data_IF_986837171607
#
_entry.id   IF_986837171607
#
_cell.length_a   1.000
_cell.length_b   1.000
_cell.length_c   1.000
_cell.angle_alpha   90.00
_cell.angle_beta   90.00
_cell.angle_gamma   90.00
#
_symmetry.space_group_name_H-M   'P 1'
#
loop_
_entity.id
_entity.type
_entity.pdbx_description
1 polymer ?
#
# COMPACT_ATOMS: atom_id res chain seq x y z
N UNK A 1 -17.22 -10.03 -20.71
CA UNK A 1 -17.35 -9.46 -20.73
C UNK A 1 -16.66 -8.41 -20.38
N UNK A 2 -16.76 -6.82 -21.01
CA UNK A 2 -16.09 -5.52 -20.26
C UNK A 2 -16.91 -4.82 -19.33
N UNK A 3 -16.91 -4.48 -18.40
CA UNK A 3 -17.57 -3.57 -17.49
C UNK A 3 -16.38 -2.37 -17.43
N UNK A 4 -17.79 -1.30 -17.38
CA UNK A 4 -17.26 0.46 -16.82
C UNK A 4 -17.42 0.27 -15.28
N UNK A 5 -16.59 0.55 -14.64
CA UNK A 5 -16.40 0.94 -13.52
C UNK A 5 -16.19 2.16 -13.02
N UNK A 6 -16.83 2.96 -12.37
CA UNK A 6 -16.25 4.47 -11.57
C UNK A 6 -16.44 4.24 -9.85
N UNK A 7 -14.82 4.92 -9.79
CA UNK A 7 -14.85 4.96 -8.71
C UNK A 7 -14.04 6.61 -8.32
N UNK A 8 -14.49 7.21 -7.32
CA UNK A 8 -14.43 8.77 -7.17
C UNK A 8 -14.17 9.42 -8.10
N UNK A 9 -15.43 9.31 -8.89
CA UNK A 9 -15.21 9.87 -10.55
C UNK A 9 -13.92 9.69 -11.18
N UNK A 10 -13.12 8.55 -11.15
CA UNK A 10 -12.66 8.03 -12.05
C UNK A 10 -13.19 6.82 -12.77
N UNK A 11 -13.02 6.64 -13.64
CA UNK A 11 -13.93 5.68 -14.92
C UNK A 11 -12.37 4.71 -14.87
N UNK A 12 -13.10 3.07 -14.90
CA UNK A 12 -12.27 2.20 -14.87
C UNK A 12 -12.37 1.16 -15.97
N UNK A 13 -11.82 0.27 -16.93
CA UNK A 13 -12.50 -1.02 -17.47
C UNK A 13 -11.62 -1.79 -16.52
N UNK A 14 -12.95 -2.92 -16.31
CA UNK A 14 -13.01 -4.50 -15.73
C UNK A 14 -12.83 -5.40 -16.72
N UNK A 15 -12.52 -6.45 -16.35
CA UNK A 15 -11.88 -7.78 -17.40
C UNK A 15 -12.69 -9.09 -16.42
N UNK A 16 -12.94 -10.08 -16.97
CA UNK A 16 -13.43 -11.27 -16.14
C UNK A 16 -11.65 -11.53 -15.07
N UNK A 17 -11.42 -11.73 -14.22
CA UNK A 17 -10.52 -12.05 -13.12
C UNK A 17 -10.17 -11.12 -12.54
N UNK A 18 -10.56 -9.64 -12.69
CA UNK A 18 -10.19 -8.90 -12.11
C UNK A 18 -10.70 -8.49 -10.30
N UNK A 19 -10.04 -8.49 -9.70
CA UNK A 19 -10.68 -8.31 -7.97
C UNK A 19 -10.45 -6.90 -7.85
N UNK A 20 -11.69 -6.26 -7.53
CA UNK A 20 -12.04 -4.66 -6.36
C UNK A 20 -11.87 -4.94 -5.47
N UNK A 21 -11.48 -3.97 -4.59
CA UNK A 21 -11.47 -3.76 -3.25
C UNK A 21 -11.62 -2.16 -3.27
N UNK A 22 -12.58 -2.37 -2.27
CA UNK A 22 -13.23 -0.66 -2.14
C UNK A 22 -13.50 -0.66 -0.45
N UNK A 23 -12.46 0.35 -0.14
CA UNK A 23 -12.66 0.33 1.35
C UNK A 23 -13.51 1.23 1.97
N UNK A 24 -14.43 1.55 2.93
CA UNK A 24 -15.15 2.04 3.76
C UNK A 24 -15.21 3.16 3.45
N UNK A 25 -16.95 4.31 2.62
CA UNK A 25 -16.52 5.25 2.77
C UNK A 25 -16.62 5.49 0.83
N UNK A 26 -15.33 4.49 0.35
CA UNK A 26 -15.58 5.02 -1.05
C UNK A 26 -16.86 4.64 -2.40
N UNK A 27 -16.74 5.92 -2.80
CA UNK A 27 -18.55 6.11 -3.73
C UNK A 27 -18.29 5.39 -5.08
N UNK A 28 -18.75 4.41 -5.60
CA UNK A 28 -18.74 3.50 -6.89
C UNK A 28 -19.50 3.42 -7.60
N UNK A 29 -19.52 3.04 -8.48
CA UNK A 29 -20.51 2.54 -9.74
C UNK A 29 -20.26 1.56 -10.99
N UNK A 30 -20.63 0.87 -10.89
CA UNK A 30 -20.86 -0.26 -11.51
C UNK A 30 -21.76 -0.16 -12.96
N UNK A 31 -21.53 -0.22 -13.78
CA UNK A 31 -22.13 -0.06 -15.21
C UNK A 31 -21.78 -1.88 -15.78
N UNK A 32 -22.78 -2.68 -15.84
CA UNK A 32 -23.10 -3.97 -16.88
C UNK A 32 -22.98 -3.60 -18.59
N UNK A 33 -22.70 -4.08 -19.27
CA UNK A 33 -23.13 -4.53 -20.67
C UNK A 33 -24.24 -5.23 -20.76
N UNK A 34 -25.50 -4.39 -21.15
CA UNK A 34 -26.88 -5.56 -21.29
C UNK A 34 -26.75 -6.59 -22.53
N UNK A 35 -25.62 -6.65 -23.47
CA UNK A 35 -25.46 -7.84 -24.35
C UNK A 35 -24.67 -8.42 -23.96
N UNK A 36 -23.75 -8.39 -23.19
CA UNK A 36 -22.34 -9.42 -22.36
C UNK A 36 -22.52 -8.75 -20.80
N UNK A 37 -23.48 -9.29 -19.99
CA UNK A 37 -23.11 -9.16 -18.76
C UNK A 37 -22.24 -9.99 -18.31
N UNK A 38 -21.77 -9.61 -16.74
CA UNK A 38 -20.79 -10.36 -15.98
C UNK A 38 -21.26 -10.52 -14.70
N UNK A 39 -21.04 -11.33 -14.50
CA UNK A 39 -21.01 -12.38 -12.80
C UNK A 39 -20.23 -11.45 -12.01
N UNK A 40 -20.78 -11.00 -10.94
CA UNK A 40 -19.96 -10.54 -9.61
C UNK A 40 -20.28 -11.22 -8.41
N UNK A 41 -19.09 -11.85 -8.35
CA UNK A 41 -19.20 -12.13 -6.87
C UNK A 41 -18.32 -11.22 -5.75
N UNK A 42 -19.22 -11.12 -5.00
CA UNK A 42 -18.85 -9.93 -3.59
C UNK A 42 -18.96 -10.51 -2.24
N UNK A 43 -18.17 -9.98 -1.34
CA UNK A 43 -18.26 -10.19 -0.29
C UNK A 43 -17.59 -8.81 0.80
N UNK A 44 -18.62 -8.31 1.57
CA UNK A 44 -18.64 -7.31 2.28
C UNK A 44 -18.09 -7.59 4.27
N UNK A 45 -17.20 -6.89 4.41
CA UNK A 45 -16.39 -7.00 5.87
C UNK A 45 -16.69 -6.27 6.81
N UNK A 46 -17.33 -6.23 8.09
CA UNK A 46 -17.05 -5.08 8.59
C UNK A 46 -16.34 -5.19 10.24
N UNK A 47 -16.25 -4.34 10.73
CA UNK A 47 -15.70 -4.64 12.31
C UNK A 47 -13.82 -4.80 11.78
N UNK A 48 -13.51 -4.52 10.74
CA UNK A 48 -12.57 -4.90 10.03
C UNK A 48 -11.50 -4.32 10.31
N UNK A 49 -10.47 -4.69 11.37
CA UNK A 49 -9.26 -4.08 11.97
C UNK A 49 -7.62 -4.85 11.43
N UNK A 50 -6.59 -3.77 10.64
CA UNK A 50 -5.69 -3.97 10.07
C UNK A 50 -4.68 -2.98 10.65
N UNK A 51 -3.44 -3.25 11.16
CA UNK A 51 -2.52 -2.68 11.66
C UNK A 51 -2.50 -1.72 10.85
N UNK A 52 -2.31 0.01 11.50
CA UNK A 52 -1.71 0.78 10.87
C UNK A 52 -2.99 1.53 9.44
N UNK A 53 -4.34 1.10 9.22
CA UNK A 53 -5.27 1.28 8.10
C UNK A 53 -6.54 1.57 9.43
N UNK A 54 -7.29 2.49 8.38
CA UNK A 54 -8.63 2.81 8.94
C UNK A 54 -9.00 2.21 9.21
N UNK A 55 -10.48 1.93 9.99
CA UNK A 55 -11.48 1.08 10.57
C UNK A 55 -12.22 0.26 8.85
N UNK A 56 -12.27 -0.84 9.22
CA UNK A 56 -12.93 -1.27 7.48
C UNK A 56 -11.94 -0.83 6.83
N UNK A 57 -11.24 -0.73 6.37
CA UNK A 57 -10.15 -0.58 5.62
C UNK A 57 -9.34 -1.87 4.90
N UNK A 58 -9.09 -2.41 4.33
CA UNK A 58 -7.97 -3.43 3.74
C UNK A 58 -7.13 -2.98 2.93
N UNK A 59 -6.95 -1.92 2.53
CA UNK A 59 -5.44 -1.14 1.82
C UNK A 59 -5.12 0.28 2.00
N UNK A 60 -4.21 0.98 2.03
CA UNK A 60 -4.26 2.20 1.63
C UNK A 60 -4.65 2.95 0.79
N UNK A 61 -5.34 3.79 0.87
CA UNK A 61 -6.06 4.54 0.24
C UNK A 61 -5.28 5.51 -1.28
N UNK A 62 -3.68 4.84 -1.17
CA UNK A 62 -2.80 5.07 -2.34
C UNK A 62 -2.93 4.02 -3.23
N UNK A 63 -3.65 2.80 -2.98
CA UNK A 63 -4.03 1.67 -4.15
C UNK A 63 -4.81 1.89 -4.78
N UNK A 64 -5.05 1.69 -5.97
CA UNK A 64 -6.30 1.66 -6.97
C UNK A 64 -7.25 0.37 -6.74
N UNK A 65 -8.87 1.03 -7.04
CA UNK A 65 -9.45 0.09 -6.67
C UNK A 65 -9.53 -1.74 -7.32
N UNK A 66 -8.11 -1.64 -8.29
CA UNK A 66 -8.59 -2.91 -9.53
C UNK A 66 -7.28 -3.81 -9.07
N UNK A 67 -7.26 -5.22 -9.20
CA UNK A 67 -5.94 -5.90 -9.09
C UNK A 67 -6.29 -6.79 -10.01
N UNK A 68 -5.19 -7.37 -11.24
CA UNK A 68 -5.36 -8.33 -11.60
C UNK A 68 -4.92 -9.76 -11.23
N UNK A 69 -6.23 -11.03 -11.11
CA UNK A 69 -5.53 -12.09 -10.26
C UNK A 69 -4.81 -12.61 -10.94
N UNK A 70 -4.77 -12.60 -12.23
CA UNK A 70 -3.96 -13.77 -13.40
C UNK A 70 -3.62 -15.15 -13.15
N UNK A 71 -2.52 -15.47 -12.85
CA UNK A 71 -2.54 -17.27 -11.98
C UNK A 71 -2.79 -17.20 -10.87
N UNK A 72 -3.54 -16.28 -9.75
CA UNK A 72 -4.16 -16.50 -8.76
C UNK A 72 -6.02 -16.56 -8.82
N UNK A 73 -6.66 -16.20 -10.33
CA UNK A 73 -7.90 -16.18 -10.47
C UNK A 73 -8.33 -17.62 -9.88
N UNK A 74 -8.12 -19.15 -9.73
CA UNK A 74 -8.41 -19.93 -9.84
C UNK A 74 -8.71 -20.28 -8.18
N UNK A 75 -7.45 -19.69 -7.64
CA UNK A 75 -7.57 -19.56 -5.81
C UNK A 75 -8.97 -18.31 -5.54
N UNK A 76 -8.80 -17.31 -6.10
CA UNK A 76 -9.91 -16.21 -5.58
C UNK A 76 -11.22 -16.93 -5.77
N UNK A 77 -11.63 -17.42 -7.25
CA UNK A 77 -12.83 -17.73 -7.45
C UNK A 77 -13.45 -19.26 -6.81
N UNK A 78 -12.71 -20.19 -6.24
CA UNK A 78 -12.62 -21.21 -5.27
C UNK A 78 -13.23 -20.49 -3.79
N UNK A 79 -12.77 -19.98 -3.05
CA UNK A 79 -12.31 -19.16 -2.21
C UNK A 79 -13.50 -18.50 -2.01
N UNK A 80 -14.09 -17.54 -2.87
CA UNK A 80 -15.09 -16.72 -3.02
C UNK A 80 -16.23 -17.68 -2.92
N UNK A 81 -16.94 -18.51 -4.19
CA UNK A 81 -17.63 -19.55 -4.22
C UNK A 81 -18.19 -20.31 -2.67
N UNK A 82 -16.61 -20.82 -2.42
CA UNK A 82 -17.06 -21.74 -1.55
C UNK A 82 -17.81 -20.72 -0.12
N UNK A 83 -17.34 -19.30 0.32
CA UNK A 83 -17.61 -18.88 1.18
C UNK A 83 -19.67 -18.23 0.72
N UNK A 84 -19.58 -18.09 -0.45
CA UNK A 84 -20.66 -17.87 -0.35
C UNK A 84 -21.96 -18.89 -0.35
N UNK A 85 -21.57 -19.67 -1.09
CA UNK A 85 -22.37 -21.26 -0.62
C UNK A 85 -22.11 -21.77 0.92
N UNK A 86 -21.23 -21.35 1.84
CA UNK A 86 -21.30 -22.14 2.95
C UNK A 86 -22.29 -21.00 3.64
N UNK A 87 -22.36 -20.16 3.34
CA UNK A 87 -23.24 -18.63 3.78
C UNK A 87 -24.59 -18.95 3.31
N UNK A 88 -24.88 -19.42 2.65
CA UNK A 88 -26.15 -20.01 1.67
C UNK A 88 -26.81 -21.05 2.38
N UNK A 89 -25.93 -21.74 3.05
CA UNK A 89 -26.57 -22.88 3.19
C UNK A 89 -26.69 -23.31 4.47
N UNK A 90 -25.84 -22.37 5.69
CA UNK A 90 -26.08 -21.99 6.92
C UNK A 90 -25.81 -23.31 7.82
N UNK A 91 -25.16 -24.54 7.64
CA UNK A 91 -24.87 -25.81 8.04
C UNK A 91 -24.50 -25.40 9.93
N UNK A 92 -23.89 -26.74 10.33
CA UNK A 92 -23.52 -26.02 11.60
C UNK A 92 -22.13 -25.83 11.32
N UNK A 93 -21.76 -24.92 12.41
CA UNK A 93 -20.24 -24.07 11.98
C UNK A 93 -20.13 -23.33 11.03
N UNK A 94 -20.67 -22.99 9.82
CA UNK A 94 -20.85 -21.95 8.87
C UNK A 94 -20.28 -21.09 8.87
N UNK A 95 -20.30 -20.46 10.14
CA UNK A 95 -20.04 -19.25 10.68
C UNK A 95 -18.30 -18.95 10.61
N UNK A 96 -18.00 -20.10 11.55
CA UNK A 96 -16.22 -20.35 11.67
C UNK A 96 -15.42 -20.83 10.51
N UNK A 97 -16.37 -21.17 9.77
CA UNK A 97 -15.96 -21.69 8.54
C UNK A 97 -15.72 -20.64 7.37
N UNK A 98 -17.00 -19.72 7.17
CA UNK A 98 -16.72 -18.69 6.78
C UNK A 98 -15.56 -17.67 6.92
N UNK A 99 -15.62 -17.33 8.56
CA UNK A 99 -14.57 -16.54 8.98
C UNK A 99 -13.30 -17.01 8.52
N UNK A 100 -12.74 -18.38 8.91
CA UNK A 100 -11.51 -19.22 8.10
C UNK A 100 -11.57 -19.16 6.88
N UNK A 101 -12.51 -19.13 6.09
CA UNK A 101 -11.93 -18.49 4.76
C UNK A 101 -11.78 -17.17 4.41
N UNK A 102 -12.79 -16.53 4.84
CA UNK A 102 -12.30 -14.77 4.82
C UNK A 102 -11.11 -14.56 5.55
N UNK A 103 -10.56 -14.59 5.94
CA UNK A 103 -9.08 -14.61 6.86
C UNK A 103 -8.04 -15.12 5.98
N UNK A 104 -8.04 -16.50 4.93
CA UNK A 104 -7.94 -16.69 4.17
C UNK A 104 -7.67 -16.49 2.39
N UNK A 105 -8.34 -15.44 1.99
CA UNK A 105 -8.71 -14.85 1.25
C UNK A 105 -8.32 -13.17 1.65
N UNK A 106 -8.13 -12.66 2.77
CA UNK A 106 -6.85 -11.56 2.78
C UNK A 106 -5.75 -12.41 2.81
N UNK A 107 -5.55 -12.75 3.51
CA UNK A 107 -4.03 -13.52 3.11
C UNK A 107 -3.73 -13.85 2.01
N UNK A 108 -4.47 -13.76 0.82
CA UNK A 108 -4.06 -14.27 -0.93
C UNK A 108 -4.67 -13.00 -1.24
N UNK A 109 -4.65 -11.53 -0.65
CA UNK A 109 -5.20 -10.62 -1.25
C UNK A 109 -3.78 -9.92 -0.89
N UNK A 110 -3.34 -9.75 0.05
CA UNK A 110 -1.88 -9.47 0.46
C UNK A 110 -1.01 -10.42 -0.22
N UNK A 111 -0.85 -11.33 -0.66
CA UNK A 111 0.00 -12.13 -1.57
C UNK A 111 -0.29 -11.34 -2.85
N UNK A 112 -0.97 -11.50 -3.77
CA UNK A 112 -1.47 -10.45 -4.86
C UNK A 112 -1.03 -9.18 -4.83
N UNK A 113 -1.25 -8.25 -3.45
CA UNK A 113 -0.55 -7.03 -3.61
C UNK A 113 1.10 -7.28 -3.83
N UNK A 114 1.57 -7.80 -2.81
CA UNK A 114 3.08 -7.97 -2.61
C UNK A 114 3.68 -8.44 -3.79
N UNK A 115 2.90 -9.66 -4.73
CA UNK A 115 3.67 -9.85 -6.02
C UNK A 115 3.24 -9.02 -6.79
N UNK A 116 2.17 -7.91 -7.03
CA UNK A 116 2.04 -6.59 -7.99
C UNK A 116 3.29 -5.91 -7.77
N UNK A 117 3.80 -5.57 -6.55
CA UNK A 117 4.52 -4.63 -5.71
C UNK A 117 5.83 -5.62 -6.18
N UNK A 118 5.96 -6.21 -6.13
CA UNK A 118 7.42 -7.08 -6.17
C UNK A 118 7.79 -7.13 -8.01
N UNK A 119 6.72 -7.53 -8.72
CA UNK A 119 6.44 -7.20 -10.42
C UNK A 119 7.23 -5.86 -10.99
N UNK A 120 6.47 -4.83 -10.26
CA UNK A 120 6.41 -3.40 -10.32
C UNK A 120 8.01 -3.00 -9.87
N UNK A 121 8.12 -3.45 -8.20
CA UNK A 121 9.28 -2.76 -8.13
C UNK A 121 10.51 -3.93 -8.42
N UNK A 122 10.37 -4.69 -8.83
CA UNK A 122 12.04 -4.87 -9.67
C UNK A 122 12.75 -4.07 -10.74
N UNK A 123 11.45 -3.07 -10.97
CA UNK A 123 12.27 -2.27 -12.24
C UNK A 123 11.70 -0.94 -11.52
N UNK A 124 11.58 -0.76 -10.75
CA UNK A 124 11.40 0.60 -10.12
C UNK A 124 12.22 1.10 -8.57
N UNK A 125 11.70 -0.12 -8.13
CA UNK A 125 12.31 -0.07 -6.40
C UNK A 125 14.32 0.32 -6.60
N UNK A 126 14.86 0.14 -6.94
CA UNK A 126 15.96 0.67 -6.94
C UNK A 126 16.43 1.84 -7.26
N UNK A 127 15.66 2.39 -8.45
CA UNK A 127 15.71 3.58 -8.67
C UNK A 127 14.66 5.02 -7.65
N UNK A 128 14.00 4.23 -7.45
CA UNK A 128 12.87 5.14 -6.55
C UNK A 128 14.01 5.57 -4.87
N UNK A 129 14.77 4.28 -4.61
CA UNK A 129 15.06 4.39 -2.86
C UNK A 129 16.70 4.80 -3.08
N UNK A 130 17.35 4.99 -4.22
CA UNK A 130 18.43 5.38 -4.64
C UNK A 130 18.32 6.98 -4.66
N UNK A 131 17.16 7.08 -5.30
CA UNK A 131 16.65 8.70 -5.51
C UNK A 131 15.97 9.14 -4.02
N UNK A 132 15.42 8.27 -3.39
CA UNK A 132 15.30 9.11 -1.65
C UNK A 132 16.69 9.52 -1.58
N UNK A 133 17.65 8.37 -1.42
CA UNK A 133 18.65 8.20 -0.59
C UNK A 133 19.52 9.87 -0.79
N UNK A 134 19.39 9.52 -2.66
CA UNK A 134 20.51 10.41 -2.99
C UNK A 134 19.92 12.03 -2.57
N UNK A 135 18.33 12.23 -2.53
CA UNK A 135 18.02 14.02 -2.69
C UNK A 135 18.63 13.54 -0.69
N UNK A 136 18.17 12.81 0.38
CA UNK A 136 18.38 12.92 2.02
C UNK A 136 20.14 13.25 1.77
N UNK A 137 20.72 12.68 1.09
CA UNK A 137 22.52 12.91 0.87
C UNK A 137 22.57 14.57 0.63
N UNK A 138 22.05 15.14 0.05
CA UNK A 138 22.11 16.54 -0.90
C UNK A 138 21.54 17.28 0.16
N UNK A 139 20.06 17.19 1.33
CA UNK A 139 19.76 17.74 1.89
C UNK A 139 19.21 18.08 3.08
N UNK A 140 19.79 16.71 3.62
CA UNK A 140 20.15 16.14 5.42
C UNK A 140 20.61 17.48 6.29
N UNK A 141 21.39 18.73 5.79
CA UNK A 141 21.72 19.45 6.88
C UNK A 141 20.77 20.65 7.12
N UNK A 142 19.84 20.73 5.97
CA UNK A 142 18.60 21.46 6.62
C UNK A 142 17.56 20.64 7.05
N UNK A 143 16.11 21.72 7.09
CA UNK A 143 15.71 20.84 8.11
C UNK A 143 14.40 20.22 7.13
N UNK A 144 14.84 19.14 7.00
CA UNK A 144 13.72 18.08 6.01
C UNK A 144 12.83 17.14 6.41
N UNK A 145 11.56 17.35 6.01
CA UNK A 145 10.51 16.41 6.71
C UNK A 145 10.02 15.55 5.43
N UNK A 146 8.97 14.69 5.73
CA UNK A 146 8.89 13.37 5.27
C UNK A 146 7.99 13.90 3.96
N UNK A 147 7.21 14.78 4.35
CA UNK A 147 6.13 15.22 3.15
C UNK A 147 7.06 16.07 1.98
N UNK A 148 8.43 16.36 2.22
CA UNK A 148 9.25 17.31 1.35
C UNK A 148 9.76 16.01 0.70
N UNK A 149 10.39 15.30 1.04
CA UNK A 149 10.87 13.66 0.67
C UNK A 149 10.24 13.02 -0.51
N UNK A 150 8.62 12.96 0.09
CA UNK A 150 7.75 11.85 -0.41
C UNK A 150 7.18 13.31 -1.69
N UNK A 151 7.06 14.13 -1.87
CA UNK A 151 6.43 15.14 -2.96
C UNK A 151 8.05 15.16 -3.63
N UNK A 152 8.84 14.98 -3.45
CA UNK A 152 10.75 15.14 -4.69
C UNK A 152 10.63 14.02 -5.15
N UNK A 153 10.04 12.82 -4.45
CA UNK A 153 9.87 11.71 -5.05
C UNK A 153 8.87 10.76 -5.95
N UNK A 154 7.93 11.93 -6.06
CA UNK A 154 6.51 12.09 -6.65
C UNK A 154 5.65 10.08 -6.39
N UNK A 155 5.50 10.37 -4.51
CA UNK A 155 5.19 9.07 -4.11
C UNK A 155 4.50 9.86 -2.71
N UNK A 156 3.57 8.75 -2.29
CA UNK A 156 2.66 9.06 -0.96
C UNK A 156 3.80 9.16 0.01
N UNK A 157 3.56 9.99 1.52
CA UNK A 157 4.82 9.97 2.61
C UNK A 157 4.51 8.52 3.21
N UNK A 158 3.26 8.16 3.08
CA UNK A 158 2.55 7.02 4.19
C UNK A 158 3.82 5.61 2.86
N UNK A 159 3.78 5.46 1.58
CA UNK A 159 4.29 4.43 1.04
C UNK A 159 5.35 4.79 1.44
N UNK A 160 5.88 5.73 1.40
CA UNK A 160 7.67 6.38 1.68
C UNK A 160 8.39 5.50 3.00
N UNK A 161 7.63 5.86 3.81
CA UNK A 161 7.47 5.60 5.06
C UNK A 161 7.65 3.97 5.53
N UNK A 162 6.67 3.65 4.79
CA UNK A 162 6.94 2.03 4.63
C UNK A 162 8.54 1.29 3.87
N UNK A 163 8.34 1.74 2.83
CA UNK A 163 8.93 0.90 1.66
C UNK A 163 10.35 1.76 2.42
N UNK A 164 10.86 2.72 2.86
CA UNK A 164 12.23 3.25 3.86
C UNK A 164 12.83 2.12 4.83
N UNK A 165 11.48 2.38 5.70
CA UNK A 165 11.59 1.25 6.98
C UNK A 165 12.12 -0.28 6.41
N UNK A 166 11.48 -0.52 5.91
CA UNK A 166 11.57 -2.03 5.31
C UNK A 166 12.86 -2.41 4.54
N UNK A 167 13.69 -1.26 4.13
CA UNK A 167 14.74 -0.94 3.23
C UNK A 167 16.42 -0.74 4.24
N UNK A 168 16.25 0.43 5.18
CA UNK A 168 17.13 0.66 5.88
C UNK A 168 16.65 0.33 7.25
N UNK A 169 15.68 -0.10 7.72
CA UNK A 169 15.98 -0.79 8.59
C UNK A 169 15.15 0.33 10.23
N UNK A 170 15.05 1.37 9.52
CA UNK A 170 14.73 2.72 10.23
C UNK A 170 14.31 3.57 9.91
N UNK A 171 13.43 4.21 10.43
CA UNK A 171 12.60 5.26 9.92
C UNK A 171 13.44 6.51 8.89
N UNK A 172 13.02 7.82 8.11
CA UNK A 172 13.12 7.89 7.88
C UNK A 172 13.30 9.51 8.26
N UNK A 173 13.11 9.76 9.60
CA UNK A 173 13.77 10.98 10.46
C UNK A 173 15.08 10.26 11.30
N UNK A 174 14.75 9.14 11.70
CA UNK A 174 16.10 8.60 12.29
C UNK A 174 17.11 8.34 11.37
N UNK A 175 16.83 8.19 10.31
CA UNK A 175 17.83 7.77 9.03
C UNK A 175 18.58 9.36 8.73
N UNK A 176 17.59 10.67 9.32
CA UNK A 176 18.09 11.63 8.61
C UNK A 176 18.89 12.41 10.32
N UNK A 177 18.13 12.01 11.48
CA UNK A 177 18.95 12.20 12.50
C UNK A 177 20.21 11.72 12.65
N UNK A 178 20.77 10.95 12.38
CA UNK A 178 22.01 9.47 12.42
C UNK A 178 22.79 10.48 11.27
N UNK A 179 22.52 10.93 10.22
CA UNK A 179 23.45 11.84 9.33
C UNK A 179 24.02 13.20 9.69
N UNK A 180 22.93 13.70 10.38
CA UNK A 180 23.25 14.84 11.14
C UNK A 180 24.32 14.82 12.33
N UNK A 181 24.01 13.98 13.66
CA UNK A 181 25.02 13.31 14.06
C UNK A 181 26.54 13.11 13.54
N UNK A 182 26.43 12.13 12.55
CA UNK A 182 27.83 11.68 12.23
C UNK A 182 28.53 12.88 11.70
N UNK A 183 27.78 13.77 10.80
CA UNK A 183 28.14 15.10 10.00
C UNK A 183 28.83 16.45 11.34
N UNK A 184 28.10 16.36 12.52
CA UNK A 184 28.47 17.36 13.72
C UNK A 184 29.56 16.52 14.51
N UNK A 185 29.65 15.43 14.54
CA UNK A 185 31.11 14.69 14.87
C UNK A 185 32.38 15.03 14.48
N UNK A 186 32.02 14.80 12.78
CA UNK A 186 33.07 15.07 12.04
C UNK A 186 33.59 16.83 11.95
N UNK A 187 32.76 17.62 11.94
CA UNK A 187 32.84 19.03 12.31
C UNK A 187 33.22 19.34 13.96
N UNK A 188 32.67 18.71 14.62
CA UNK A 188 33.42 18.93 16.06
C UNK A 188 34.84 18.46 16.10
N UNK A 189 35.07 17.33 15.42
CA UNK A 189 36.53 16.62 14.93
C UNK A 189 37.71 17.53 14.24
N UNK A 190 37.34 18.58 13.28
CA UNK A 190 37.77 18.78 12.05
C UNK A 190 37.99 20.61 12.15
N UNK A 191 37.10 21.14 13.12
CA UNK A 191 37.17 22.49 13.41
C UNK A 191 36.74 23.12 14.86
N UNK A 192 37.42 24.45 15.16
CA UNK A 192 37.25 25.09 16.25
C UNK A 192 35.93 25.92 16.18
N UNK A 193 34.99 25.59 15.51
CA UNK A 193 33.28 25.98 15.33
C UNK A 193 33.11 25.70 16.88
N UNK A 194 32.15 26.70 17.52
CA UNK A 194 31.34 26.19 18.32
C UNK A 194 30.28 25.53 18.03
N UNK A 195 29.60 24.27 19.37
CA UNK A 195 28.51 23.11 19.34
C UNK A 195 27.28 24.25 18.59
N UNK A 196 26.86 25.29 19.14
CA UNK A 196 25.73 26.00 18.39
C UNK A 196 25.92 26.39 16.92
N UNK A 197 27.07 26.90 16.60
CA UNK A 197 27.29 27.18 15.21
C UNK A 197 26.80 25.75 14.53
N UNK A 198 27.31 24.82 14.74
CA UNK A 198 27.34 23.27 14.05
C UNK A 198 25.96 23.08 14.26
N UNK A 199 25.32 22.91 15.63
CA UNK A 199 23.57 22.61 15.59
C UNK A 199 22.92 23.55 14.49
N UNK A 200 23.38 25.11 14.40
CA UNK A 200 22.53 25.94 13.16
C UNK A 200 22.89 25.65 12.01
N UNK A 201 24.29 24.88 11.46
CA UNK A 201 24.42 24.74 10.29
C UNK A 201 23.97 23.33 9.95
N UNK A 202 23.45 22.54 10.88
CA UNK A 202 23.06 21.01 10.55
C UNK A 202 21.10 21.23 10.71
N UNK A 203 20.21 22.47 11.03
CA UNK A 203 19.01 22.75 11.31
C UNK A 203 18.53 21.61 12.48
#
# INVERSE_FOLDING_TARGET
>A
GRQRLTVDNKNYQVKKGDLLIYNSGVTHCEKSNETDPMEILFIAYDKLEITNLPPNSLLPESYGPIFHTEEMYDVFHRYFTALITEFELKERFYMEICQNISRTLIMYIFRLINRTENASALLDKSMTMETVLAYIDENFKRKLTLDEVAEKCYTSKYYLSHLFTRFQGVSIGKYILDKKIDESKKMLASSDFPVVTIAESLG
#
